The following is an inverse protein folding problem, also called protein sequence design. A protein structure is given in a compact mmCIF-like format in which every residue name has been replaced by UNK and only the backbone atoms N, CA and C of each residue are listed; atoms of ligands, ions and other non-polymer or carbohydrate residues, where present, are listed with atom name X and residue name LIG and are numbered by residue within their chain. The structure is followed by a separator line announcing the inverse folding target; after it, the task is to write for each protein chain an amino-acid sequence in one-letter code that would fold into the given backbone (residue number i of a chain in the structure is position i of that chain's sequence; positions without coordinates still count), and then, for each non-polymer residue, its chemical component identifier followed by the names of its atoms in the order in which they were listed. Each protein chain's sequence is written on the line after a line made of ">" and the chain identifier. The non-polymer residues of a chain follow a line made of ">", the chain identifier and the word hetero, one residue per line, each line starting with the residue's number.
data_IF_705613495120
#
_entry.id   IF_705613495120
#
_cell.length_a   1.000
_cell.length_b   1.000
_cell.length_c   1.000
_cell.angle_alpha   90.00
_cell.angle_beta   90.00
_cell.angle_gamma   90.00
#
_symmetry.space_group_name_H-M   'P 1'
#
loop_
_entity.id
_entity.type
_entity.pdbx_description
1 polymer ?
#
# COMPACT_ATOMS: atom_id res chain seq x y z
N UNK A 1 -10.85 -19.03 2.65
CA UNK A 1 -10.29 -18.50 3.56
C UNK A 1 -11.20 -17.07 3.99
N UNK A 2 -11.71 -17.17 5.61
CA UNK A 2 -12.39 -15.93 6.18
C UNK A 2 -11.70 -14.59 6.19
N UNK A 3 -12.10 -13.80 5.20
CA UNK A 3 -11.35 -12.78 5.03
C UNK A 3 -12.07 -11.15 6.40
N UNK A 4 -13.59 -11.96 6.44
CA UNK A 4 -14.18 -10.90 7.11
C UNK A 4 -13.79 -11.11 8.77
N UNK A 5 -13.08 -12.28 9.32
CA UNK A 5 -12.62 -12.97 10.03
C UNK A 5 -11.13 -12.15 10.61
N UNK A 6 -10.01 -12.30 9.61
CA UNK A 6 -8.98 -11.28 9.21
C UNK A 6 -9.71 -9.85 9.80
N UNK A 7 -10.60 -9.47 8.73
CA UNK A 7 -10.67 -7.87 9.00
C UNK A 7 -10.81 -7.50 10.43
N UNK A 8 -12.35 -8.45 11.32
CA UNK A 8 -12.60 -7.41 12.39
C UNK A 8 -11.08 -7.87 13.32
N UNK A 9 -10.44 -8.71 13.46
CA UNK A 9 -9.37 -8.87 14.49
C UNK A 9 -8.54 -7.91 14.06
N UNK A 10 -7.91 -7.17 13.10
CA UNK A 10 -6.98 -6.31 12.88
C UNK A 10 -7.11 -4.91 13.17
N UNK A 11 -5.78 -4.49 13.32
CA UNK A 11 -5.56 -2.94 14.03
C UNK A 11 -6.09 -1.87 13.41
N UNK A 12 -6.97 -1.01 14.13
CA UNK A 12 -7.13 0.51 13.40
C UNK A 12 -6.03 1.14 12.46
N UNK A 13 -6.45 1.91 12.13
CA UNK A 13 -5.38 3.19 11.64
C UNK A 13 -4.38 3.28 12.66
N UNK A 14 -4.87 3.68 13.75
CA UNK A 14 -4.47 4.94 14.83
C UNK A 14 -3.40 3.59 15.58
N UNK A 15 -4.16 2.57 16.32
CA UNK A 15 -3.25 1.47 17.02
C UNK A 15 -2.18 1.05 15.77
N UNK A 16 -2.13 0.73 14.82
CA UNK A 16 -1.09 0.58 14.03
C UNK A 16 0.07 1.78 13.68
N UNK A 17 -0.85 3.00 13.76
CA UNK A 17 -0.02 4.22 13.93
C UNK A 17 1.60 4.54 15.17
N UNK A 18 0.73 3.54 16.56
CA UNK A 18 1.56 3.99 17.24
C UNK A 18 2.84 2.50 17.47
N UNK A 19 2.57 1.81 16.53
CA UNK A 19 3.68 0.75 16.18
C UNK A 19 4.95 1.20 15.55
N UNK A 20 4.73 2.55 15.08
CA UNK A 20 5.57 3.01 14.15
C UNK A 20 6.76 3.87 14.44
N UNK A 21 6.58 3.86 15.77
CA UNK A 21 7.68 4.65 16.46
C UNK A 21 8.85 5.53 15.69
N UNK A 22 10.26 5.27 15.30
CA UNK A 22 10.98 6.38 14.80
C UNK A 22 10.21 6.28 13.52
N UNK A 23 9.90 5.34 12.99
CA UNK A 23 9.13 5.65 11.29
C UNK A 23 8.20 6.73 11.31
N UNK A 24 7.51 7.02 12.13
CA UNK A 24 5.90 7.28 12.49
C UNK A 24 6.49 9.09 11.42
N UNK A 25 7.36 9.84 11.38
CA UNK A 25 7.25 11.10 11.05
C UNK A 25 7.73 10.47 8.96
N UNK A 26 8.24 9.74 9.08
CA UNK A 26 8.34 9.77 7.26
C UNK A 26 6.79 9.39 7.07
N UNK A 27 6.03 8.66 7.51
CA UNK A 27 4.87 7.85 7.61
C UNK A 27 3.72 9.35 7.22
N UNK A 28 3.94 10.35 8.74
CA UNK A 28 3.13 11.09 8.40
C UNK A 28 3.54 12.56 7.27
N UNK A 29 5.02 12.40 6.88
CA UNK A 29 5.57 13.02 6.27
C UNK A 29 4.69 12.64 4.29
N UNK A 30 4.68 11.40 3.76
CA UNK A 30 4.43 11.40 2.91
C UNK A 30 2.59 11.49 3.42
N UNK A 31 1.61 11.31 4.25
CA UNK A 31 0.56 11.51 4.72
C UNK A 31 0.27 12.95 4.32
N UNK A 32 0.96 14.13 4.94
CA UNK A 32 1.20 15.31 4.51
C UNK A 32 1.30 15.99 2.89
N UNK A 33 2.32 15.21 2.12
CA UNK A 33 2.66 15.43 1.08
C UNK A 33 1.60 15.29 -0.23
N UNK A 34 0.81 14.23 0.16
CA UNK A 34 -0.35 13.84 -1.02
C UNK A 34 -1.22 15.07 -0.94
N UNK A 35 -1.62 15.10 -2.29
CA UNK A 35 -2.76 15.91 -2.48
C UNK A 35 -3.18 15.29 -3.89
N UNK A 36 -4.09 15.24 -3.72
CA UNK A 36 -5.30 15.05 -5.34
C UNK A 36 -5.68 16.49 -5.69
N UNK A 37 -5.56 16.69 -7.00
CA UNK A 37 -6.23 17.51 -7.89
C UNK A 37 -8.36 17.84 -7.09
N UNK A 38 -8.68 18.63 -7.30
CA UNK A 38 -10.43 18.61 -7.45
C UNK A 38 -11.01 17.63 -8.56
N UNK A 39 -10.70 17.12 -9.91
CA UNK A 39 -11.12 16.45 -10.12
C UNK A 39 -10.49 15.13 -10.08
N UNK A 40 -9.44 14.86 -9.66
CA UNK A 40 -9.26 13.78 -8.78
C UNK A 40 -9.71 13.31 -7.57
N UNK A 41 -10.50 14.47 -6.26
CA UNK A 41 -11.27 14.21 -5.36
C UNK A 41 -12.56 13.94 -5.51
N UNK A 42 -12.99 14.43 -6.96
CA UNK A 42 -14.43 13.90 -7.53
C UNK A 42 -14.47 12.52 -8.06
N UNK A 43 -13.53 12.40 -8.83
CA UNK A 43 -13.50 10.72 -9.26
C UNK A 43 -13.17 9.79 -7.82
N UNK A 44 -12.62 10.15 -6.83
CA UNK A 44 -11.64 9.06 -5.67
C UNK A 44 -13.48 9.04 -4.70
N UNK A 45 -14.62 10.56 -4.88
CA UNK A 45 -15.82 10.49 -4.14
C UNK A 45 -16.52 9.58 -4.68
N UNK A 46 -16.69 9.13 -5.92
CA UNK A 46 -17.27 8.36 -6.78
C UNK A 46 -17.10 7.23 -6.63
N UNK A 47 -16.25 6.19 -6.09
CA UNK A 47 -15.77 4.82 -6.25
C UNK A 47 -16.36 4.47 -5.04
N UNK A 48 -17.18 3.42 -5.19
CA UNK A 48 -17.81 2.55 -4.38
C UNK A 48 -16.84 2.01 -3.00
N UNK A 49 -18.05 1.95 -2.30
CA UNK A 49 -17.27 1.42 -0.56
C UNK A 49 -16.64 0.25 -0.90
N UNK A 50 -15.61 0.24 -0.09
CA UNK A 50 -14.76 -1.05 0.07
C UNK A 50 -14.10 -0.75 1.06
N UNK A 51 -13.85 -2.56 1.54
CA UNK A 51 -12.91 -2.75 2.89
C UNK A 51 -11.48 -2.75 2.79
N UNK A 52 -10.60 -2.53 3.30
CA UNK A 52 -9.03 -2.59 3.14
C UNK A 52 -8.45 -3.41 4.14
N UNK A 53 -7.83 -4.64 3.70
CA UNK A 53 -7.07 -5.36 4.47
C UNK A 53 -5.46 -4.88 4.33
N UNK A 54 -4.82 -4.44 4.84
CA UNK A 54 -2.99 -3.79 4.31
C UNK A 54 -2.00 -4.91 5.36
N UNK A 55 -1.86 -5.83 4.81
CA UNK A 55 -0.62 -6.68 5.56
C UNK A 55 0.60 -5.87 5.28
N UNK A 56 0.86 -5.69 6.50
CA UNK A 56 2.28 -4.85 6.66
C UNK A 56 3.38 -4.89 7.89
N UNK A 57 4.79 -4.58 7.63
CA UNK A 57 5.22 -4.04 9.11
C UNK A 57 5.62 -2.92 9.23
N UNK A 58 5.96 -2.41 10.42
CA UNK A 58 5.87 -0.89 10.78
C UNK A 58 7.41 -0.58 10.37
N UNK A 59 8.61 -1.70 10.17
CA UNK A 59 9.77 -1.09 9.35
C UNK A 59 10.11 -1.21 7.90
N UNK A 60 8.87 -1.74 7.17
CA UNK A 60 8.58 -1.48 5.79
C UNK A 60 8.71 -0.24 5.34
N UNK A 61 10.14 0.38 4.67
CA UNK A 61 10.32 1.74 3.65
C UNK A 61 8.57 1.60 2.84
N UNK A 62 8.41 0.84 1.92
CA UNK A 62 7.94 0.80 0.85
C UNK A 62 6.45 0.97 1.23
N UNK A 63 5.83 0.92 2.71
CA UNK A 63 4.69 1.06 3.67
C UNK A 63 4.21 2.50 4.12
N UNK A 64 5.39 3.16 4.32
CA UNK A 64 5.91 4.01 4.65
C UNK A 64 5.33 5.29 4.06
N UNK A 65 5.76 4.76 2.82
CA UNK A 65 5.02 5.75 1.94
C UNK A 65 3.72 5.20 1.35
N UNK A 66 3.62 4.20 0.60
CA UNK A 66 2.20 3.60 0.36
C UNK A 66 0.98 3.70 1.30
N UNK A 67 0.83 3.37 2.16
CA UNK A 67 -0.03 3.48 3.41
C UNK A 67 -0.54 4.69 3.58
N UNK A 68 0.18 5.92 3.62
CA UNK A 68 -0.61 7.17 3.90
C UNK A 68 -1.15 7.97 3.10
N UNK A 69 -0.88 7.44 1.61
CA UNK A 69 -1.44 7.53 0.05
C UNK A 69 -2.28 7.26 0.59
N UNK A 70 -3.02 5.68 0.15
CA UNK A 70 -3.93 4.85 0.57
C UNK A 70 -4.98 5.63 1.49
N UNK A 71 -4.32 5.81 2.45
CA UNK A 71 -4.93 6.55 4.14
C UNK A 71 -5.91 7.76 3.32
N UNK A 72 -4.90 8.50 2.91
CA UNK A 72 -5.74 10.29 2.14
C UNK A 72 -6.91 9.97 1.14
N UNK A 73 -6.46 8.60 0.02
CA UNK A 73 -7.98 8.13 -0.43
C UNK A 73 -8.89 7.81 0.07
N UNK A 74 -8.70 6.87 1.24
CA UNK A 74 -9.88 6.61 2.00
C UNK A 74 -10.78 7.83 2.29
N UNK A 75 -9.98 8.87 2.91
CA UNK A 75 -10.48 9.71 3.49
C UNK A 75 -11.49 10.71 2.86
N UNK A 76 -10.41 10.79 1.52
CA UNK A 76 -11.32 11.60 0.54
C UNK A 76 -12.82 11.26 0.16
N UNK A 77 -12.77 9.35 0.35
CA UNK A 77 -13.65 8.79 -0.64
C UNK A 77 -14.89 9.21 0.45
N UNK A 78 -14.54 8.85 2.11
CA UNK A 78 -15.30 8.59 2.99
C UNK A 78 -16.18 7.24 3.15
N UNK A 79 -16.28 6.65 2.33
CA UNK A 79 -16.92 5.23 2.71
C UNK A 79 -16.23 4.15 2.79
N UNK A 80 -14.78 4.24 2.89
CA UNK A 80 -13.79 3.27 2.97
C UNK A 80 -13.61 2.63 4.00
N UNK A 81 -14.06 1.63 5.02
CA UNK A 81 -12.95 0.71 5.49
C UNK A 81 -12.26 0.17 5.98
N UNK A 82 -10.42 0.74 6.29
CA UNK A 82 -9.18 0.23 6.34
C UNK A 82 -8.97 -0.34 7.82
N UNK A 83 -7.90 -1.55 7.48
CA UNK A 83 -7.26 -2.78 9.14
C UNK A 83 -6.34 -3.42 8.00
N UNK A 84 -5.26 -2.70 9.44
CA UNK A 84 -3.94 -3.41 9.54
C UNK A 84 -3.91 -4.77 10.01
N UNK A 85 -3.11 -5.66 9.54
CA UNK A 85 -2.25 -6.83 9.91
C UNK A 85 -1.02 -7.12 9.92
N UNK A 86 -0.24 -6.98 10.74
CA UNK A 86 1.21 -7.26 11.06
C UNK A 86 1.50 -8.88 9.64
N UNK A 87 2.30 -8.77 8.70
CA UNK A 87 2.62 -10.20 8.37
C UNK A 87 2.83 -11.41 8.86
N UNK A 88 3.88 -10.27 9.99
CA UNK A 88 4.54 -11.69 10.92
C UNK A 88 3.76 -12.34 11.57
N UNK A 89 2.62 -11.94 12.02
CA UNK A 89 1.60 -12.78 12.81
C UNK A 89 0.39 -13.34 12.20
N UNK A 90 0.33 -12.84 11.01
CA UNK A 90 -0.37 -13.57 9.81
C UNK A 90 0.08 -14.28 8.59
N UNK A 91 0.79 -14.96 9.18
CA UNK A 91 1.33 -16.03 7.98
C UNK A 91 0.64 -16.95 6.62
N UNK A 92 -0.27 -17.43 7.67
CA UNK A 92 -0.95 -18.05 6.59
C UNK A 92 -2.11 -17.16 5.65
N UNK A 93 -1.93 -15.85 6.00
CA UNK A 93 -3.13 -15.33 5.10
C UNK A 93 -2.06 -14.32 4.26
N UNK A 94 -0.69 -14.11 4.67
CA UNK A 94 0.31 -13.51 3.57
C UNK A 94 1.00 -14.41 2.46
N UNK A 95 0.86 -16.06 3.00
CA UNK A 95 0.88 -17.24 1.75
C UNK A 95 0.17 -17.10 0.76
N UNK A 96 -1.17 -16.90 0.90
CA UNK A 96 -1.86 -16.89 0.25
C UNK A 96 -1.58 -15.92 -1.32
N UNK A 97 -0.70 -14.40 -1.19
CA UNK A 97 -0.82 -13.30 -1.27
C UNK A 97 1.03 -13.38 -1.45
N UNK A 98 1.50 -14.17 -1.83
CA UNK A 98 3.05 -14.32 -2.10
C UNK A 98 3.73 -12.96 -3.51
N UNK A 99 4.30 -12.92 -3.49
CA UNK A 99 5.06 -11.80 -4.80
C UNK A 99 6.32 -12.53 -5.22
N UNK A 100 6.07 -13.28 -6.15
CA UNK A 100 7.24 -14.56 -6.69
C UNK A 100 8.01 -15.46 -5.47
N UNK A 101 7.44 -15.58 -5.14
CA UNK A 101 7.22 -16.71 -3.85
C UNK A 101 8.16 -16.39 -2.84
N UNK A 102 7.92 -14.80 -2.74
CA UNK A 102 8.11 -14.03 -1.32
C UNK A 102 7.34 -13.23 -0.27
N UNK A 103 7.29 -13.22 1.11
CA UNK A 103 6.31 -12.49 1.86
C UNK A 103 6.49 -11.10 1.41
N UNK A 104 6.36 -10.58 0.66
CA UNK A 104 6.50 -9.23 0.22
C UNK A 104 5.87 -8.08 0.86
N UNK A 105 5.97 -7.17 1.52
CA UNK A 105 4.94 -6.65 2.11
C UNK A 105 5.52 -4.81 1.36
N UNK A 106 4.05 -3.99 1.18
CA UNK A 106 2.79 -4.32 2.04
C UNK A 106 1.94 -5.04 0.69
N UNK A 107 0.97 -5.76 1.18
CA UNK A 107 0.12 -6.12 0.37
C UNK A 107 -1.44 -5.19 0.52
N UNK A 108 -1.98 -4.46 0.02
CA UNK A 108 -3.38 -4.50 0.20
C UNK A 108 -4.64 -4.82 -0.95
N UNK A 109 -5.34 -5.96 0.18
CA UNK A 109 -6.66 -6.64 -0.26
C UNK A 109 -7.72 -5.72 -0.10
N UNK A 110 -8.12 -5.30 -1.38
CA UNK A 110 -9.87 -4.50 -1.78
C UNK A 110 -10.64 -5.81 -1.92
N UNK A 111 -11.50 -5.41 -0.64
CA UNK A 111 -12.89 -6.11 -0.54
C UNK A 111 -14.17 -5.12 -1.07
N UNK A 112 -15.09 -6.33 -1.19
CA UNK A 112 -16.44 -5.69 -1.40
C UNK A 112 -17.14 -5.77 0.07
N UNK A 113 -18.14 -5.10 0.07
CA UNK A 113 -19.29 -4.59 1.14
C UNK A 113 -19.30 -6.62 2.12
N UNK A 114 -19.08 -7.25 1.19
CA UNK A 114 -19.64 -8.57 1.59
C UNK A 114 -17.72 -9.10 1.78
N UNK A 115 -17.14 -8.81 2.32
CA UNK A 115 -15.43 -8.80 2.51
C UNK A 115 -14.90 -9.99 1.57
N UNK A 116 -15.87 -9.87 -0.11
CA UNK A 116 -15.07 -10.99 -0.86
C UNK A 116 -13.78 -9.93 -1.60
N UNK A 117 -13.03 -10.38 -2.29
CA UNK A 117 -11.67 -10.12 -2.52
C UNK A 117 -12.36 -9.72 -3.76
N UNK A 118 -12.03 -8.22 -4.23
CA UNK A 118 -12.03 -7.49 -5.60
C UNK A 118 -10.70 -7.95 -6.30
N UNK A 119 -9.55 -7.03 -6.11
CA UNK A 119 -8.23 -7.26 -5.99
C UNK A 119 -7.22 -6.79 -5.48
N UNK A 120 -6.20 -7.25 -5.16
CA UNK A 120 -4.72 -7.07 -4.34
C UNK A 120 -3.97 -5.65 -4.98
N UNK A 121 -3.10 -5.29 -4.44
CA UNK A 121 -2.44 -4.25 -4.65
C UNK A 121 -1.19 -4.27 -4.13
N UNK A 122 0.32 -3.56 -4.81
CA UNK A 122 1.27 -4.09 -3.88
C UNK A 122 2.27 -5.32 -3.95
N UNK A 123 3.80 -5.10 -3.88
CA UNK A 123 3.92 -4.98 -2.58
C UNK A 123 4.02 -3.38 -3.15
N UNK A 124 4.59 -2.71 -4.13
CA UNK A 124 5.09 -1.29 -4.79
C UNK A 124 4.13 -1.17 -5.97
N UNK A 125 3.90 -0.17 -6.07
CA UNK A 125 3.47 0.80 -7.88
C UNK A 125 4.38 0.40 -8.76
N UNK A 126 3.61 0.06 -9.81
CA UNK A 126 4.37 -0.49 -11.07
C UNK A 126 5.58 0.85 -10.99
N UNK A 127 5.57 1.96 -10.88
CA UNK A 127 6.89 2.65 -11.06
C UNK A 127 7.96 2.47 -10.16
N UNK A 128 7.98 2.34 -8.89
CA UNK A 128 8.95 2.01 -8.08
C UNK A 128 9.29 0.59 -8.06
N UNK A 129 8.31 -0.38 -8.73
CA UNK A 129 8.96 -1.70 -9.00
C UNK A 129 9.59 -1.50 -10.11
N UNK A 130 9.47 -0.59 -11.06
CA UNK A 130 10.56 -0.61 -12.30
C UNK A 130 11.86 -0.11 -11.97
N UNK A 131 11.89 0.74 -11.28
CA UNK A 131 13.43 1.25 -10.55
C UNK A 131 14.14 -0.05 -9.81
N UNK A 132 13.46 -0.86 -9.25
CA UNK A 132 13.98 -1.86 -8.30
C UNK A 132 14.31 -2.84 -9.56
N UNK A 133 14.15 -2.84 -10.60
CA UNK A 133 13.89 -3.90 -11.73
C UNK A 133 15.68 -3.66 -12.28
N UNK A 134 15.47 -2.56 -12.87
CA UNK A 134 16.68 -1.92 -13.76
C UNK A 134 17.82 -2.33 -12.80
N UNK A 135 17.83 -2.09 -11.10
CA UNK A 135 18.77 -2.70 -10.85
C UNK A 135 19.29 -3.65 -9.90
N UNK A 136 18.07 -4.28 -10.12
CA UNK A 136 18.13 -6.07 -9.91
C UNK A 136 19.11 -6.81 -10.37
N UNK A 137 19.90 -6.91 -11.27
CA UNK A 137 20.92 -7.79 -12.22
C UNK A 137 22.03 -7.39 -11.23
N UNK A 138 22.55 -5.85 -11.50
CA UNK A 138 23.46 -5.28 -10.89
C UNK A 138 23.84 -5.71 -9.36
N UNK A 139 22.34 -5.85 -8.13
CA UNK A 139 22.49 -6.55 -7.32
C UNK A 139 22.95 -7.75 -7.12
N UNK A 140 22.10 -8.43 -7.91
CA UNK A 140 22.10 -10.30 -7.45
C UNK A 140 23.86 -10.05 -8.28
N UNK A 141 24.37 -9.25 -9.07
CA UNK A 141 25.80 -9.64 -9.02
C UNK A 141 27.02 -9.17 -8.49
N UNK A 142 26.37 -8.42 -6.83
CA UNK A 142 27.29 -7.46 -5.89
C UNK A 142 27.52 -6.04 -6.35
N UNK A 143 27.43 -5.81 -7.50
CA UNK A 143 27.84 -4.51 -8.22
C UNK A 143 27.17 -3.59 -7.67
N UNK A 144 25.67 -3.67 -7.03
CA UNK A 144 25.03 -2.23 -6.34
C UNK A 144 24.75 -2.98 -4.65
N UNK A 145 24.63 -2.36 -4.16
CA UNK A 145 24.16 -2.78 -2.34
C UNK A 145 22.39 -2.34 -2.66
N UNK A 146 21.61 -3.22 -1.48
CA UNK A 146 20.37 -3.41 -1.60
C UNK A 146 20.28 -2.14 -0.91
N UNK A 147 20.82 -1.47 0.24
CA UNK A 147 20.54 0.04 0.43
C UNK A 147 20.80 0.89 -0.42
N UNK A 148 21.38 1.07 -1.38
CA UNK A 148 21.56 1.93 -2.53
C UNK A 148 20.20 1.86 -3.20
N UNK A 149 19.36 0.71 -3.87
CA UNK A 149 18.21 0.46 -4.71
C UNK A 149 17.22 0.80 -3.60
N UNK A 150 17.35 0.82 -2.23
CA UNK A 150 16.49 1.09 -1.35
C UNK A 150 16.12 2.37 -1.77
N UNK A 151 17.38 3.49 -1.19
CA UNK A 151 17.21 4.73 -1.84
C UNK A 151 16.76 5.81 -2.53
N UNK A 152 17.10 4.41 -3.73
CA UNK A 152 16.98 5.29 -5.20
C UNK A 152 15.11 5.05 -5.24
N UNK A 153 14.30 3.94 -4.95
CA UNK A 153 12.91 3.90 -4.12
C UNK A 153 12.30 5.30 -3.44
N UNK A 154 13.25 5.03 -2.37
CA UNK A 154 12.49 6.25 -1.11
C UNK A 154 12.77 7.62 -1.88
N UNK A 155 13.96 8.07 -2.99
CA UNK A 155 13.87 8.70 -3.75
C UNK A 155 12.94 9.63 -4.62
N UNK A 156 12.05 8.27 -5.07
CA UNK A 156 11.10 8.12 -6.44
C UNK A 156 10.12 8.39 -5.31
N UNK A 157 9.21 8.06 -3.99
CA UNK A 157 8.42 8.34 -3.71
C UNK A 157 8.00 9.65 -3.00
N UNK A 158 9.58 9.90 -2.34
CA UNK A 158 9.44 12.01 -1.69
C UNK A 158 9.17 12.36 -3.13
N UNK A 159 9.43 12.47 -4.47
CA UNK A 159 9.67 13.21 -5.35
C UNK A 159 8.09 12.93 -6.04
N UNK A 160 7.54 12.10 -5.87
CA UNK A 160 6.54 11.38 -6.65
C UNK A 160 5.19 12.02 -5.95
N UNK A 161 5.58 11.91 -4.71
CA UNK A 161 4.46 12.23 -3.45
C UNK A 161 3.25 11.18 -3.89
N UNK A 162 2.91 10.47 -4.03
CA UNK A 162 1.91 9.47 -4.20
C UNK A 162 1.16 9.41 -5.36
N UNK A 163 1.48 10.09 -6.31
CA UNK A 163 1.01 10.22 -7.90
C UNK A 163 1.21 8.87 -8.46
N UNK A 164 1.93 8.48 -8.58
CA UNK A 164 2.26 6.76 -9.11
C UNK A 164 1.31 6.32 -8.43
N UNK A 165 1.38 6.18 -7.46
CA UNK A 165 0.24 4.82 -6.33
C UNK A 165 -1.32 5.50 -6.66
N UNK A 166 -1.65 6.33 -6.86
CA UNK A 166 -2.94 7.42 -7.01
C UNK A 166 -3.17 6.12 -8.53
N UNK A 167 -2.58 6.96 -9.50
CA UNK A 167 -2.81 6.73 -10.85
C UNK A 167 -3.04 5.32 -11.04
N UNK A 168 -2.44 4.76 -10.56
CA UNK A 168 -2.41 3.20 -10.75
C UNK A 168 -3.48 2.72 -9.75
N UNK A 169 -3.99 2.83 -8.90
CA UNK A 169 -5.37 2.85 -8.39
C UNK A 169 -6.36 3.12 -9.17
N UNK A 170 -6.47 4.33 -9.27
CA UNK A 170 -7.35 4.77 -10.29
C UNK A 170 -7.84 3.76 -11.68
N UNK A 171 -6.68 3.20 -12.52
CA UNK A 171 -7.01 2.41 -13.25
C UNK A 171 -7.08 0.84 -12.87
N UNK A 172 -6.85 0.55 -11.70
CA UNK A 172 -7.21 -0.44 -11.18
C UNK A 172 -8.77 -0.58 -11.26
N UNK A 173 -9.27 0.87 -10.51
CA UNK A 173 -10.65 0.35 -10.19
C UNK A 173 -11.45 0.92 -11.13
N UNK A 174 -10.89 1.55 -12.24
CA UNK A 174 -11.71 1.57 -13.72
C UNK A 174 -11.73 -0.08 -14.09
N UNK A 175 -10.73 -0.87 -14.04
CA UNK A 175 -10.68 -2.14 -14.42
C UNK A 175 -11.58 -2.85 -13.83
N UNK A 176 -12.26 -2.52 -13.01
CA UNK A 176 -12.89 -3.36 -11.65
C UNK A 176 -14.29 -2.74 -11.65
N UNK A 177 -14.79 -1.93 -12.65
CA UNK A 177 -16.07 -1.15 -12.26
C UNK A 177 -16.29 -0.59 -11.21
N UNK A 178 -15.63 -0.38 -10.47
CA UNK A 178 -15.85 0.45 -9.29
C UNK A 178 -15.93 1.97 -9.42
N UNK A 179 -15.43 2.43 -10.75
CA UNK A 179 -15.83 3.64 -11.05
C UNK A 179 -16.45 3.75 -12.51
#
# INVERSE_FOLDING_TARGET
>A
MDLKAYFEKALTYDKYVELLEDNRDLHQLHYKKFKASPGEEQVIKGIKPLKIIILTEPWCGDSLAIFPVVRRIAEINGHWEMRILRRDENLELMDQFLTRNARAVPILLFLDENYSLIFRFGPRPKAAQDIFETYREEFKAGKIEKTEVIKKIRTFYAKDRGKAILNELLSIFKENHLI
#
